data_IF_387791024312
#
_entry.id   IF_387791024312
#
_cell.length_a   1.000
_cell.length_b   1.000
_cell.length_c   1.000
_cell.angle_alpha   90.00
_cell.angle_beta   90.00
_cell.angle_gamma   90.00
#
_symmetry.space_group_name_H-M   'P 1'
#
loop_
_entity.id
_entity.type
_entity.pdbx_description
1 polymer ?
#
# COMPACT_ATOMS: atom_id res chain seq x y z
N UNK A 1 -0.41 -10.25 24.29
CA UNK A 1 -1.54 -10.11 24.26
C UNK A 1 -2.46 -11.13 23.51
N UNK A 2 -3.21 -11.20 23.01
CA UNK A 2 -4.59 -11.98 22.17
C UNK A 2 -5.34 -11.36 21.48
N UNK A 3 -5.40 -11.88 20.30
CA UNK A 3 -5.92 -10.85 18.97
C UNK A 3 -7.19 -11.25 18.78
N UNK A 4 -8.13 -10.34 18.54
CA UNK A 4 -9.64 -10.49 18.42
C UNK A 4 -10.41 -10.59 17.34
N UNK A 5 -11.32 -11.38 16.75
CA UNK A 5 -11.88 -11.48 15.86
C UNK A 5 -12.69 -10.36 15.64
N UNK A 6 -12.65 -9.48 14.24
CA UNK A 6 -13.59 -8.40 13.69
C UNK A 6 -14.33 -8.94 12.91
N UNK A 7 -15.78 -8.51 12.97
CA UNK A 7 -16.86 -8.67 12.58
C UNK A 7 -17.24 -7.07 11.81
N UNK A 8 -17.25 -7.24 10.62
CA UNK A 8 -17.67 -6.37 9.42
C UNK A 8 -18.77 -5.97 9.09
N UNK A 9 -20.20 -7.21 8.76
CA UNK A 9 -20.65 -7.60 8.30
C UNK A 9 -20.65 -9.17 7.46
N UNK A 10 -19.47 -9.95 7.25
CA UNK A 10 -19.39 -11.01 7.03
C UNK A 10 -18.95 -12.02 7.83
N UNK A 11 -19.31 -12.02 9.24
CA UNK A 11 -18.91 -12.48 10.73
C UNK A 11 -17.45 -11.99 10.98
N UNK A 12 -16.77 -13.11 12.04
CA UNK A 12 -15.61 -12.19 12.69
C UNK A 12 -14.88 -13.08 12.00
N UNK A 13 -13.78 -11.92 11.84
CA UNK A 13 -12.71 -12.30 10.62
C UNK A 13 -11.20 -12.18 12.14
N UNK A 14 -10.18 -13.20 11.91
CA UNK A 14 -9.03 -13.22 12.75
C UNK A 14 -7.97 -12.21 11.85
N UNK A 15 -7.19 -11.35 12.81
CA UNK A 15 -6.00 -10.83 12.06
C UNK A 15 -5.45 -11.74 11.79
N UNK A 16 -4.20 -11.83 10.45
CA UNK A 16 -2.98 -12.82 10.07
C UNK A 16 -3.17 -11.87 8.82
N UNK A 17 -1.73 -12.50 8.15
CA UNK A 17 -1.29 -11.89 6.66
C UNK A 17 -2.25 -11.63 5.53
N UNK A 18 -2.80 -13.15 5.47
CA UNK A 18 -3.96 -13.44 4.43
C UNK A 18 -4.74 -12.55 4.88
N UNK A 19 -5.59 -12.17 5.92
CA UNK A 19 -6.71 -12.11 5.59
C UNK A 19 -6.42 -10.15 5.58
N UNK A 20 -5.18 -9.73 5.70
CA UNK A 20 -5.22 -8.44 5.38
C UNK A 20 -4.21 -8.14 4.08
N UNK A 21 -3.74 -8.86 3.66
CA UNK A 21 -3.16 -9.11 1.95
C UNK A 21 -4.82 -9.16 1.04
N UNK A 22 -5.94 -9.44 1.76
CA UNK A 22 -6.67 -9.88 1.15
C UNK A 22 -8.10 -9.10 1.19
N UNK A 23 -7.80 -7.63 1.85
CA UNK A 23 -8.94 -6.79 2.12
C UNK A 23 -9.78 -7.15 3.05
N UNK A 24 -9.69 -8.58 3.92
CA UNK A 24 -10.95 -9.33 4.87
C UNK A 24 -11.01 -8.73 6.17
N UNK A 25 -9.40 -8.08 6.41
CA UNK A 25 -9.64 -7.72 8.20
C UNK A 25 -9.85 -6.13 8.16
N UNK A 26 -11.51 -6.26 7.47
CA UNK A 26 -11.46 -4.24 7.86
C UNK A 26 -12.21 -4.01 9.02
N UNK A 27 -12.33 -2.71 9.21
CA UNK A 27 -11.83 -1.53 8.65
C UNK A 27 -10.05 -1.52 9.57
N UNK A 28 -9.84 -2.58 10.42
CA UNK A 28 -8.44 -2.75 10.98
C UNK A 28 -7.43 -2.47 10.07
N UNK A 29 -7.42 -2.92 8.58
CA UNK A 29 -6.35 -3.22 7.69
C UNK A 29 -6.46 -1.96 6.89
N UNK A 30 -5.35 -0.98 6.80
CA UNK A 30 -5.29 -0.14 6.19
C UNK A 30 -3.80 -0.30 5.27
N UNK A 31 -3.65 0.12 3.97
CA UNK A 31 -2.15 0.36 3.34
C UNK A 31 -1.53 2.04 3.82
N UNK A 32 -0.45 2.22 4.03
CA UNK A 32 0.33 3.10 4.19
C UNK A 32 0.94 3.50 3.18
N UNK A 33 0.73 4.91 2.54
CA UNK A 33 1.26 5.52 1.42
C UNK A 33 2.53 7.00 2.22
N UNK A 34 3.20 7.11 1.40
CA UNK A 34 4.21 7.92 1.19
C UNK A 34 4.04 9.19 -0.07
N UNK A 35 4.05 9.88 0.49
CA UNK A 35 3.57 11.43 -0.66
C UNK A 35 4.96 11.74 -0.86
N UNK A 36 5.08 11.01 -2.07
CA UNK A 36 6.40 11.86 -2.43
C UNK A 36 5.81 12.95 -3.91
N UNK A 37 6.49 14.19 -3.82
CA UNK A 37 6.94 15.60 -4.95
C UNK A 37 6.76 15.17 -5.96
N UNK A 38 6.46 15.27 -7.39
CA UNK A 38 6.63 14.07 -8.59
C UNK A 38 7.61 15.13 -9.38
N UNK A 39 7.37 16.62 -8.96
CA UNK A 39 8.23 17.60 -9.89
C UNK A 39 9.26 17.56 -9.28
N UNK A 40 9.55 17.14 -8.20
CA UNK A 40 11.26 17.34 -7.46
C UNK A 40 11.42 16.25 -7.40
N UNK A 41 10.87 14.93 -7.24
CA UNK A 41 11.63 13.68 -7.88
C UNK A 41 12.08 13.96 -9.18
N UNK A 42 11.35 14.01 -10.07
CA UNK A 42 12.06 14.30 -11.43
C UNK A 42 13.21 15.11 -11.74
N UNK A 43 13.51 16.28 -11.14
CA UNK A 43 14.73 17.05 -10.91
C UNK A 43 15.81 17.07 -10.30
N UNK A 44 15.20 16.09 -9.08
CA UNK A 44 16.35 15.70 -7.81
C UNK A 44 17.02 14.09 -7.86
N UNK A 45 17.95 13.85 -7.91
CA UNK A 45 18.45 12.58 -8.64
C UNK A 45 18.73 12.07 -6.86
N UNK A 46 18.79 12.51 -6.11
CA UNK A 46 18.97 12.14 -4.60
C UNK A 46 17.49 12.07 -4.04
N UNK A 47 16.30 12.37 -4.49
CA UNK A 47 15.08 12.51 -4.11
C UNK A 47 14.45 11.22 -4.62
N UNK A 48 14.49 11.18 -6.27
CA UNK A 48 14.62 9.98 -6.60
C UNK A 48 15.38 8.43 -5.94
N UNK A 49 16.73 8.59 -5.89
CA UNK A 49 17.21 7.25 -5.00
C UNK A 49 16.79 6.70 -4.01
N UNK A 50 16.51 8.12 -3.12
CA UNK A 50 15.87 7.80 -1.67
C UNK A 50 14.55 6.97 -1.84
N UNK A 51 13.36 7.30 -2.75
CA UNK A 51 12.20 6.80 -2.87
C UNK A 51 12.84 5.22 -3.45
N UNK A 52 13.90 4.87 -4.31
CA UNK A 52 13.77 3.33 -4.85
C UNK A 52 14.56 2.93 -3.69
N UNK A 53 15.66 3.16 -2.71
CA UNK A 53 15.59 2.27 -2.12
C UNK A 53 14.72 2.55 -0.92
N UNK A 54 14.20 3.08 -0.74
CA UNK A 54 12.81 3.06 0.30
C UNK A 54 11.98 1.52 -0.55
N UNK A 55 11.47 2.07 -1.11
CA UNK A 55 10.67 0.71 -2.02
C UNK A 55 11.41 -0.96 -1.87
N UNK A 56 12.60 -0.80 -2.23
CA UNK A 56 13.51 -1.60 -2.42
C UNK A 56 13.53 -2.58 -1.32
N UNK A 57 13.71 -1.79 0.19
CA UNK A 57 14.21 -2.25 1.70
C UNK A 57 12.48 -2.24 2.43
N UNK A 58 11.58 -1.89 1.69
CA UNK A 58 10.60 -1.51 2.91
C UNK A 58 9.81 -3.29 3.31
N UNK A 59 10.15 -3.94 2.20
CA UNK A 59 9.18 -5.38 2.98
C UNK A 59 10.74 -6.19 3.73
N UNK A 60 11.72 -6.10 4.09
CA UNK A 60 12.43 -6.10 5.04
C UNK A 60 12.21 -5.49 6.60
N UNK A 61 12.28 -3.99 6.42
CA UNK A 61 12.15 -2.96 7.29
C UNK A 61 10.65 -3.77 7.37
N UNK A 62 9.64 -3.01 7.48
CA UNK A 62 8.56 -3.20 7.65
C UNK A 62 8.19 -4.84 8.80
N UNK A 63 8.90 -5.71 8.49
CA UNK A 63 8.61 -6.96 8.88
C UNK A 63 9.17 -6.78 10.63
N UNK A 64 10.27 -6.05 10.46
CA UNK A 64 11.27 -5.49 11.69
C UNK A 64 10.56 -4.98 12.77
N UNK A 65 9.13 -4.10 12.33
CA UNK A 65 8.45 -2.82 13.00
C UNK A 65 7.37 -3.36 13.37
N UNK A 66 7.17 -4.86 13.16
CA UNK A 66 5.52 -5.58 13.10
C UNK A 66 4.32 -5.13 12.29
N UNK A 67 4.64 -4.69 11.20
CA UNK A 67 4.26 -4.02 10.13
C UNK A 67 4.20 -5.49 9.12
N UNK A 68 2.66 -5.79 8.46
CA UNK A 68 2.51 -6.68 7.78
C UNK A 68 3.35 -5.85 5.87
N UNK A 69 4.00 -6.90 5.36
CA UNK A 69 4.64 -6.12 4.35
C UNK A 69 3.60 -6.50 3.33
N UNK A 70 3.90 -5.65 2.13
CA UNK A 70 2.94 -6.13 0.98
C UNK A 70 3.55 -7.23 0.13
N UNK A 71 2.57 -7.63 -0.68
CA UNK A 71 3.49 -8.34 -1.90
C UNK A 71 4.46 -8.28 -2.90
N UNK A 72 5.31 -8.76 -3.30
CA UNK A 72 6.15 -8.34 -4.12
C UNK A 72 5.75 -7.61 -5.57
N UNK A 73 4.62 -7.97 -6.31
CA UNK A 73 3.56 -7.36 -7.15
C UNK A 73 3.62 -5.69 -6.61
N UNK A 74 3.13 -5.63 -5.23
CA UNK A 74 2.57 -4.49 -4.94
C UNK A 74 3.45 -3.08 -5.21
N UNK A 75 4.72 -3.97 -4.22
CA UNK A 75 6.02 -3.41 -4.52
C UNK A 75 6.56 -2.95 -5.92
N UNK A 76 6.32 -4.12 -6.52
CA UNK A 76 6.77 -3.39 -8.44
C UNK A 76 5.85 -2.27 -8.96
N UNK A 77 4.55 -2.41 -8.77
CA UNK A 77 3.58 -1.38 -9.02
C UNK A 77 3.84 0.22 -8.40
N UNK A 78 4.20 0.18 -7.16
CA UNK A 78 4.36 1.12 -6.76
C UNK A 78 5.76 1.50 -7.48
N UNK A 79 6.90 1.01 -7.55
CA UNK A 79 8.28 1.42 -8.17
C UNK A 79 8.06 1.96 -9.53
N UNK A 80 7.16 1.28 -10.43
CA UNK A 80 7.31 0.90 -12.01
C UNK A 80 5.75 2.84 -11.70
N UNK A 81 4.57 3.16 -11.13
CA UNK A 81 4.15 4.28 -10.96
C UNK A 81 5.18 5.48 -10.62
N UNK A 82 5.54 5.45 -9.75
CA UNK A 82 7.01 6.52 -9.18
C UNK A 82 7.72 6.65 -10.60
N UNK A 83 8.50 6.01 -11.36
CA UNK A 83 9.13 5.78 -12.74
C UNK A 83 8.73 6.35 -13.93
N UNK A 84 7.53 6.11 -13.88
CA UNK A 84 6.47 6.50 -14.94
C UNK A 84 5.96 7.98 -14.73
N UNK A 85 6.39 8.48 -13.62
CA UNK A 85 5.59 10.06 -12.83
C UNK A 85 4.65 9.99 -13.07
N UNK A 86 3.75 9.21 -12.74
CA UNK A 86 2.33 8.88 -12.63
C UNK A 86 1.76 9.80 -11.20
N UNK A 87 0.87 10.34 -11.46
CA UNK A 87 0.58 11.73 -9.90
C UNK A 87 -1.15 11.19 -10.21
N UNK A 88 -0.90 11.75 -8.53
CA UNK A 88 -2.80 11.61 -8.50
C UNK A 88 -3.28 10.39 -7.31
N UNK A 89 -4.43 10.03 -7.09
CA UNK A 89 -4.62 8.92 -6.36
C UNK A 89 -5.87 8.02 -7.06
N UNK A 90 -5.48 6.49 -7.02
CA UNK A 90 -6.61 5.53 -7.37
C UNK A 90 -7.80 5.41 -6.77
N UNK A 91 -7.50 5.99 -6.01
CA UNK A 91 -9.04 6.01 -4.36
C UNK A 91 -9.92 6.43 -4.80
N UNK A 92 -9.59 8.09 -5.36
CA UNK A 92 -11.18 8.61 -5.89
C UNK A 92 -11.03 9.51 -4.92
N UNK A 93 -10.40 9.63 -4.11
CA UNK A 93 -10.86 10.80 -2.53
C UNK A 93 -12.16 10.15 -1.53
N UNK A 94 -12.28 8.44 -2.06
CA UNK A 94 -13.03 7.99 -0.73
C UNK A 94 -12.36 6.79 -0.30
N UNK A 95 -12.63 6.29 1.08
CA UNK A 95 -12.01 5.02 1.54
C UNK A 95 -12.90 4.01 0.70
N UNK A 96 -11.80 2.73 -0.10
CA UNK A 96 -12.68 1.82 -0.83
C UNK A 96 -12.20 0.62 -0.08
N UNK A 97 -13.02 0.07 0.57
CA UNK A 97 -13.06 -1.30 1.35
C UNK A 97 -13.02 -2.58 0.91
N UNK A 98 -14.12 -2.68 -0.25
CA UNK A 98 -14.28 -3.74 -1.16
C UNK A 98 -13.43 -4.82 -2.03
N UNK A 99 -12.36 -3.47 -2.39
CA UNK A 99 -11.29 -4.19 -3.35
C UNK A 99 -9.90 -4.20 -2.87
N UNK A 100 -9.12 -5.21 -3.62
CA UNK A 100 -7.57 -5.34 -2.94
C UNK A 100 -6.60 -4.58 -3.43
N UNK A 101 -5.63 -4.04 -2.57
CA UNK A 101 -4.74 -3.27 -3.01
C UNK A 101 -4.15 -3.06 -4.71
N UNK A 102 -4.05 -4.73 -4.72
CA UNK A 102 -3.65 -4.89 -6.39
C UNK A 102 -4.60 -4.15 -7.40
N UNK A 103 -5.98 -4.50 -7.06
CA UNK A 103 -6.72 -4.24 -8.06
C UNK A 103 -6.32 -2.76 -8.25
N UNK A 104 -6.75 -1.93 -7.02
CA UNK A 104 -6.64 -0.72 -6.71
C UNK A 104 -5.78 -0.08 -7.41
N UNK A 105 -4.39 -0.36 -7.40
CA UNK A 105 -3.14 -0.21 -8.05
C UNK A 105 -2.86 -0.12 -9.54
N UNK A 106 -3.91 -1.04 -10.29
CA UNK A 106 -3.97 -1.12 -11.56
C UNK A 106 -5.14 -0.34 -12.09
N UNK A 107 -5.50 0.83 -11.15
CA UNK A 107 -6.83 1.24 -11.92
C UNK A 107 -5.74 2.62 -12.00
N UNK A 108 -6.52 3.78 -13.31
CA UNK A 108 -6.31 4.90 -13.40
C UNK A 108 -6.67 5.67 -12.25
N UNK A 109 -5.57 6.82 -11.70
CA UNK A 109 -5.97 7.48 -11.17
C UNK A 109 -7.46 8.91 -11.70
N UNK A 110 -8.24 9.02 -11.10
CA UNK A 110 -9.20 10.15 -11.25
C UNK A 110 -8.85 11.37 -10.46
N UNK A 111 -9.59 12.36 -11.65
CA UNK A 111 -9.86 13.26 -11.04
C UNK A 111 -11.02 14.19 -11.19
#
# INVERSE_FOLDING_TARGET
MKALGIDSGKGAILPSRETVVNSQYQPLARPLFIYVNAEKAQKSRALQEFVEYYLDNAESIVKEVGYIPLTDEHYHLATVTFFNGEVGTVFGGQSQFDVTLAELLRQKAKF
#
